data_IF_117082712665
#
_entry.id   IF_117082712665
#
_cell.length_a   1.000
_cell.length_b   1.000
_cell.length_c   1.000
_cell.angle_alpha   90.00
_cell.angle_beta   90.00
_cell.angle_gamma   90.00
#
_symmetry.space_group_name_H-M   'P 1'
#
loop_
_entity.id
_entity.type
_entity.pdbx_description
1 polymer ?
#
# COMPACT_ATOMS: atom_id res chain seq x y z
N UNK A 1 20.06 -70.69 -33.78
CA UNK A 1 19.65 -70.90 -35.50
C UNK A 1 18.09 -71.11 -35.42
N UNK A 2 17.13 -70.38 -35.73
CA UNK A 2 15.95 -70.35 -36.24
C UNK A 2 15.27 -69.26 -36.03
N UNK A 3 14.98 -69.03 -37.71
CA UNK A 3 14.70 -67.72 -38.27
C UNK A 3 13.16 -67.82 -38.71
N UNK A 4 12.17 -67.09 -38.14
CA UNK A 4 11.12 -67.00 -38.85
C UNK A 4 10.05 -66.53 -37.90
N UNK A 5 9.25 -65.01 -37.69
CA UNK A 5 8.69 -63.97 -38.66
C UNK A 5 7.35 -63.73 -37.60
N UNK A 6 6.94 -62.80 -38.34
CA UNK A 6 5.99 -61.39 -37.54
C UNK A 6 4.50 -61.78 -37.29
N UNK A 7 4.14 -61.34 -36.08
CA UNK A 7 2.45 -61.39 -36.21
C UNK A 7 2.41 -59.56 -36.27
N UNK A 8 1.15 -59.29 -37.38
CA UNK A 8 0.54 -58.49 -37.34
C UNK A 8 -0.02 -57.99 -36.36
N UNK A 9 -0.25 -56.19 -37.01
CA UNK A 9 -0.88 -55.63 -36.67
C UNK A 9 -2.72 -55.38 -35.87
N UNK A 10 -2.26 -55.31 -34.65
CA UNK A 10 -3.35 -55.01 -33.75
C UNK A 10 -3.63 -53.32 -33.90
N UNK A 11 -4.73 -53.19 -34.39
CA UNK A 11 -5.16 -51.73 -34.61
C UNK A 11 -6.16 -51.55 -32.65
N UNK A 12 -5.28 -50.61 -31.71
CA UNK A 12 -5.92 -50.63 -31.03
C UNK A 12 -6.59 -48.88 -30.93
N UNK A 13 -7.40 -48.82 -30.98
CA UNK A 13 -7.86 -47.23 -31.31
C UNK A 13 -6.81 -46.23 -30.31
N UNK A 14 -6.17 -45.58 -31.29
CA UNK A 14 -5.48 -43.85 -30.54
C UNK A 14 -6.59 -43.57 -29.73
N UNK A 15 -5.39 -43.84 -28.75
CA UNK A 15 -6.02 -42.88 -27.27
C UNK A 15 -6.22 -41.55 -27.96
N UNK A 16 -8.08 -40.93 -27.33
CA UNK A 16 -8.48 -39.56 -27.84
C UNK A 16 -7.72 -38.89 -27.29
N UNK A 17 -6.29 -38.13 -27.18
CA UNK A 17 -5.82 -36.62 -26.50
C UNK A 17 -6.63 -35.75 -25.82
N UNK A 18 -6.70 -36.10 -24.70
CA UNK A 18 -7.78 -35.05 -23.65
C UNK A 18 -8.15 -33.73 -24.68
N UNK A 19 -9.29 -33.80 -24.55
CA UNK A 19 -10.21 -32.41 -25.16
C UNK A 19 -9.48 -31.13 -24.82
N UNK A 20 -8.73 -30.51 -25.35
CA UNK A 20 -7.73 -28.94 -24.72
C UNK A 20 -9.00 -28.13 -24.67
N UNK A 21 -10.16 -27.85 -24.83
CA UNK A 21 -11.02 -27.01 -24.58
C UNK A 21 -12.05 -26.72 -22.84
N UNK A 22 -11.31 -28.23 -21.97
CA UNK A 22 -11.57 -27.60 -20.59
C UNK A 22 -10.19 -27.92 -19.49
N UNK A 23 -9.58 -27.44 -19.82
CA UNK A 23 -8.26 -27.32 -19.02
C UNK A 23 -8.17 -25.40 -19.26
N UNK A 24 -8.08 -25.11 -20.08
CA UNK A 24 -7.90 -23.64 -19.30
C UNK A 24 -9.58 -22.91 -19.36
N UNK A 25 -10.38 -23.35 -19.17
CA UNK A 25 -11.87 -22.50 -18.89
C UNK A 25 -11.51 -22.60 -16.84
N UNK A 26 -10.98 -23.40 -17.03
CA UNK A 26 -10.53 -24.31 -15.44
C UNK A 26 -9.64 -23.57 -14.65
N UNK A 27 -8.47 -23.20 -15.56
CA UNK A 27 -7.04 -22.43 -15.14
C UNK A 27 -7.60 -20.88 -15.15
N UNK A 28 -8.54 -20.21 -15.97
CA UNK A 28 -9.05 -18.83 -16.01
C UNK A 28 -9.63 -18.82 -15.15
N UNK A 29 -10.71 -19.49 -14.31
CA UNK A 29 -11.70 -19.23 -13.46
C UNK A 29 -10.80 -19.60 -12.41
N UNK A 30 -9.91 -20.79 -12.20
CA UNK A 30 -9.14 -20.64 -10.67
C UNK A 30 -7.97 -19.31 -10.61
N UNK A 31 -7.47 -18.80 -11.95
CA UNK A 31 -6.92 -17.77 -11.80
C UNK A 31 -7.47 -16.73 -11.44
N UNK A 32 -9.18 -16.44 -12.12
CA UNK A 32 -10.11 -15.47 -11.61
C UNK A 32 -10.01 -15.52 -10.24
N UNK A 33 -10.56 -16.49 -9.73
CA UNK A 33 -11.19 -16.20 -7.94
C UNK A 33 -10.06 -16.12 -7.54
N UNK A 34 -8.58 -16.34 -7.49
CA UNK A 34 -7.13 -15.47 -7.10
C UNK A 34 -7.15 -13.95 -7.42
N UNK A 35 -7.19 -13.65 -8.27
CA UNK A 35 -6.87 -12.68 -8.71
C UNK A 35 -8.35 -11.31 -8.45
N UNK A 36 -9.56 -12.12 -8.44
CA UNK A 36 -10.37 -11.07 -8.15
C UNK A 36 -10.70 -10.52 -6.92
N UNK A 37 -10.00 -11.30 -5.28
CA UNK A 37 -10.20 -10.44 -4.45
C UNK A 37 -8.65 -9.50 -4.32
N UNK A 38 -7.69 -9.68 -4.83
CA UNK A 38 -6.42 -9.04 -5.09
C UNK A 38 -7.42 -7.53 -6.25
N UNK A 39 -7.82 -7.38 -6.89
CA UNK A 39 -8.24 -6.47 -8.12
C UNK A 39 -9.25 -5.76 -6.54
N UNK A 40 -10.25 -6.14 -6.52
CA UNK A 40 -10.65 -5.63 -5.54
C UNK A 40 -10.52 -4.83 -4.51
N UNK A 41 -9.34 -5.40 -4.00
CA UNK A 41 -8.37 -4.65 -2.89
C UNK A 41 -8.12 -3.48 -3.16
N UNK A 42 -6.97 -3.75 -4.27
CA UNK A 42 -6.66 -2.47 -5.50
C UNK A 42 -7.88 -1.47 -5.35
N UNK A 43 -8.93 -1.55 -6.28
CA UNK A 43 -9.92 -1.07 -6.72
C UNK A 43 -10.48 -0.26 -5.62
N UNK A 44 -10.26 -1.27 -3.97
CA UNK A 44 -10.87 -0.36 -2.89
C UNK A 44 -9.57 0.99 -2.25
N UNK A 45 -8.67 0.59 -2.23
CA UNK A 45 -7.48 1.19 -2.18
C UNK A 45 -7.98 2.43 -3.23
N UNK A 46 -8.04 2.31 -4.24
CA UNK A 46 -8.16 3.37 -5.02
C UNK A 46 -9.15 4.17 -5.02
N UNK A 47 -10.32 3.32 -4.52
CA UNK A 47 -11.93 3.99 -3.99
C UNK A 47 -11.80 5.35 -3.06
N UNK A 48 -11.09 4.83 -2.01
CA UNK A 48 -10.40 5.40 -0.66
C UNK A 48 -9.78 6.62 -1.26
N UNK A 49 -8.72 7.04 -1.94
CA UNK A 49 -8.24 8.24 -2.12
C UNK A 49 -9.33 8.83 -3.37
N UNK A 50 -9.78 8.36 -4.03
CA UNK A 50 -10.81 9.06 -4.78
C UNK A 50 -11.84 9.48 -4.11
N UNK A 51 -12.65 8.94 -2.75
CA UNK A 51 -13.28 9.65 -2.05
C UNK A 51 -12.81 10.92 -1.00
N UNK A 52 -11.67 10.91 -0.84
CA UNK A 52 -11.11 12.00 -0.27
C UNK A 52 -10.78 13.06 -1.35
N UNK A 53 -10.57 13.26 -2.59
CA UNK A 53 -10.51 13.89 -4.13
C UNK A 53 -12.03 14.47 -3.56
N UNK A 54 -13.05 13.55 -3.57
CA UNK A 54 -14.06 14.01 -3.39
C UNK A 54 -14.32 14.90 -2.68
N UNK A 55 -14.11 14.35 -1.67
CA UNK A 55 -14.40 15.05 -0.39
C UNK A 55 -14.03 16.49 -0.03
N UNK A 56 -12.40 16.91 -0.92
CA UNK A 56 -11.51 17.86 -0.79
C UNK A 56 -12.59 18.75 -1.90
N UNK A 57 -13.33 18.32 -3.08
CA UNK A 57 -13.97 19.02 -4.32
C UNK A 57 -14.95 19.64 -3.62
N UNK A 58 -15.92 18.86 -2.55
CA UNK A 58 -16.85 19.77 -1.83
C UNK A 58 -16.46 21.13 -1.07
N UNK A 59 -15.10 20.98 -0.30
CA UNK A 59 -14.79 21.76 0.34
C UNK A 59 -14.37 23.19 -0.41
N UNK A 60 -14.39 23.25 -1.84
CA UNK A 60 -14.08 24.11 -2.59
C UNK A 60 -13.15 23.93 -4.47
N UNK A 61 -13.12 24.56 -5.18
CA UNK A 61 -12.06 24.20 -5.86
C UNK A 61 -10.52 24.57 -6.10
N UNK A 62 -11.11 25.94 -5.58
CA UNK A 62 -8.93 26.11 -4.26
C UNK A 62 -8.76 25.33 -2.97
N UNK A 63 -9.25 24.78 -2.59
CA UNK A 63 -8.78 23.49 -1.41
C UNK A 63 -8.41 22.16 -1.91
N UNK A 64 -9.65 22.05 -3.08
CA UNK A 64 -9.28 20.43 -3.82
C UNK A 64 -7.55 20.55 -4.66
N UNK A 65 -7.25 21.82 -5.15
CA UNK A 65 -6.06 22.18 -6.19
C UNK A 65 -5.29 22.10 -5.16
N UNK A 66 -5.14 22.61 -3.98
CA UNK A 66 -4.39 22.45 -2.62
C UNK A 66 -4.32 21.40 -1.95
N UNK A 67 -5.06 20.82 -1.94
CA UNK A 67 -4.89 19.20 -1.49
C UNK A 67 -4.68 18.12 -2.61
N UNK A 68 -4.69 18.50 -3.93
CA UNK A 68 -4.53 17.32 -4.98
C UNK A 68 -2.52 17.93 -4.93
N UNK A 69 -2.01 19.29 -4.87
CA UNK A 69 -0.72 19.56 -5.19
C UNK A 69 -0.12 18.87 -3.72
N UNK A 70 -0.62 19.09 -2.80
CA UNK A 70 -0.37 18.02 -1.00
C UNK A 70 0.02 16.67 -1.36
N UNK A 71 -1.08 16.16 -1.67
CA UNK A 71 -0.97 14.60 -2.18
C UNK A 71 0.38 14.52 -3.10
N UNK A 72 0.10 14.91 -4.29
CA UNK A 72 0.77 14.71 -5.11
C UNK A 72 2.39 15.00 -4.77
N UNK A 73 2.85 16.40 -3.78
CA UNK A 73 3.97 16.02 -3.27
C UNK A 73 4.44 15.02 -2.10
N UNK A 74 3.57 14.51 -1.47
CA UNK A 74 3.79 13.74 -0.55
C UNK A 74 3.99 12.33 -0.99
N UNK A 75 3.07 11.71 -1.60
CA UNK A 75 2.91 10.74 -2.30
C UNK A 75 4.54 9.91 -2.66
N UNK A 76 5.02 10.75 -3.23
CA UNK A 76 6.93 10.22 -3.93
C UNK A 76 7.73 9.86 -2.42
N UNK A 77 7.36 11.18 -1.42
CA UNK A 77 8.21 10.89 -0.24
C UNK A 77 7.82 9.93 0.35
N UNK A 78 7.23 9.52 0.96
CA UNK A 78 5.77 8.30 1.36
C UNK A 78 6.63 6.65 0.41
N UNK A 79 6.45 6.93 -0.82
CA UNK A 79 6.59 5.89 -1.32
C UNK A 79 8.36 5.54 -1.15
N UNK A 80 9.20 6.67 -1.41
CA UNK A 80 10.61 6.40 -1.06
C UNK A 80 10.78 5.56 0.19
N UNK A 81 9.93 5.87 1.34
CA UNK A 81 9.76 5.45 2.32
C UNK A 81 9.40 3.79 2.80
N UNK A 82 8.61 3.42 1.75
CA UNK A 82 7.89 2.40 1.92
C UNK A 82 9.07 1.44 1.21
N UNK A 83 9.59 1.51 0.50
CA UNK A 83 10.99 1.05 -0.49
C UNK A 83 11.87 0.78 0.76
N UNK A 84 12.63 2.13 1.37
CA UNK A 84 13.30 1.39 2.88
C UNK A 84 13.01 0.40 3.38
N UNK A 85 12.21 0.23 4.13
CA UNK A 85 11.15 -0.90 5.02
C UNK A 85 10.90 -1.92 4.21
N UNK A 86 11.05 -2.00 3.14
CA UNK A 86 10.06 -3.33 2.14
C UNK A 86 11.58 -4.12 2.25
N UNK A 87 12.72 -3.49 2.15
CA UNK A 87 13.79 -4.45 2.65
C UNK A 87 13.70 -5.46 3.82
N UNK A 88 13.21 -4.99 4.78
CA UNK A 88 12.81 -5.88 6.16
C UNK A 88 12.35 -7.53 5.67
N UNK A 89 11.62 -7.55 4.57
CA UNK A 89 10.74 -8.93 4.15
C UNK A 89 11.70 -9.78 3.77
N UNK A 90 12.48 -9.75 2.81
CA UNK A 90 13.89 -10.06 2.09
C UNK A 90 14.95 -10.83 3.75
N UNK A 91 15.30 -9.80 4.09
CA UNK A 91 16.41 -9.86 5.61
C UNK A 91 16.13 -10.65 6.60
N UNK A 92 14.72 -10.21 6.91
CA UNK A 92 14.06 -11.30 7.97
C UNK A 92 13.66 -13.04 7.65
N UNK A 93 13.34 -13.10 6.40
CA UNK A 93 13.23 -14.54 5.48
C UNK A 93 14.61 -14.76 5.67
N UNK A 94 15.50 -14.76 5.20
CA UNK A 94 16.54 -15.20 5.42
C UNK A 94 17.35 -15.34 6.56
N UNK A 95 16.77 -14.92 7.67
CA UNK A 95 17.54 -14.81 8.98
C UNK A 95 16.47 -16.03 9.67
N UNK A 96 15.44 -16.02 9.08
CA UNK A 96 14.31 -17.54 9.44
C UNK A 96 15.00 -18.39 9.05
N UNK A 97 15.08 -18.52 7.81
CA UNK A 97 15.72 -19.68 7.33
C UNK A 97 16.63 -19.90 7.88
N UNK A 98 17.75 -19.80 8.24
CA UNK A 98 18.96 -19.89 8.93
C UNK A 98 19.14 -20.09 10.51
N UNK A 99 17.93 -20.19 10.77
CA UNK A 99 17.56 -20.12 12.36
C UNK A 99 18.14 -19.28 12.89
N UNK A 100 18.36 -17.61 12.89
CA UNK A 100 18.88 -16.80 13.42
C UNK A 100 17.99 -15.90 14.26
N UNK A 101 17.29 -16.39 15.28
CA UNK A 101 16.41 -15.68 15.58
C UNK A 101 17.16 -14.21 16.40
N UNK A 102 18.33 -14.05 16.65
CA UNK A 102 18.47 -12.91 16.87
C UNK A 102 18.87 -12.00 16.15
N UNK A 103 18.90 -12.39 14.91
CA UNK A 103 19.15 -11.53 13.63
C UNK A 103 17.84 -11.09 13.34
N UNK A 104 16.34 -11.94 13.68
CA UNK A 104 15.18 -11.41 13.66
C UNK A 104 14.74 -10.52 14.12
N UNK A 105 14.61 -10.81 15.73
CA UNK A 105 14.72 -9.65 16.35
C UNK A 105 15.19 -7.58 16.07
N UNK A 106 16.63 -8.00 15.79
CA UNK A 106 17.36 -6.93 15.11
C UNK A 106 16.98 -6.45 13.57
N UNK A 107 16.27 -6.97 13.25
CA UNK A 107 15.95 -6.29 11.54
C UNK A 107 15.23 -5.89 11.99
N UNK A 108 14.01 -6.36 12.53
CA UNK A 108 12.68 -5.59 13.08
C UNK A 108 13.22 -4.23 13.61
N UNK A 109 13.84 -4.45 14.78
CA UNK A 109 14.56 -2.68 15.43
C UNK A 109 15.37 -1.95 14.24
N UNK A 110 16.25 -2.34 13.67
CA UNK A 110 16.78 -1.88 12.87
C UNK A 110 15.88 -0.84 11.39
N UNK A 111 15.00 -2.04 11.29
CA UNK A 111 13.62 -1.41 10.14
C UNK A 111 13.24 0.22 11.01
N UNK A 112 12.64 -0.07 11.68
CA UNK A 112 12.29 1.16 13.05
C UNK A 112 13.08 2.08 12.85
N UNK A 113 14.24 2.00 13.11
CA UNK A 113 15.51 3.05 13.11
C UNK A 113 15.55 3.60 11.99
N UNK A 114 15.70 2.99 10.81
CA UNK A 114 15.64 3.29 9.35
C UNK A 114 14.34 4.13 9.01
N UNK A 115 12.80 3.96 9.47
CA UNK A 115 12.08 4.82 9.60
C UNK A 115 12.12 6.57 10.44
N UNK A 116 12.64 5.94 11.83
CA UNK A 116 13.02 7.27 12.13
C UNK A 116 14.00 8.07 12.04
N UNK A 117 15.22 7.44 11.59
CA UNK A 117 16.27 8.19 10.65
C UNK A 117 16.00 8.81 9.57
N UNK A 118 14.70 8.58 8.36
CA UNK A 118 14.00 8.58 7.55
C UNK A 118 13.21 9.69 7.69
N UNK A 119 12.22 9.30 8.70
CA UNK A 119 10.88 10.53 8.70
C UNK A 119 11.19 11.45 9.87
N UNK A 120 12.58 11.47 10.60
CA UNK A 120 12.70 12.99 11.52
C UNK A 120 13.40 14.28 10.27
N UNK A 121 14.15 13.79 9.49
CA UNK A 121 14.58 14.73 8.73
C UNK A 121 13.59 15.24 7.29
N UNK A 122 12.68 14.60 6.90
CA UNK A 122 12.21 14.42 5.88
C UNK A 122 10.56 15.85 6.68
N UNK A 123 10.36 14.90 7.94
CA UNK A 123 9.23 15.85 8.66
C UNK A 123 9.43 17.61 8.73
N UNK A 124 11.10 17.62 9.08
CA UNK A 124 11.79 18.82 8.92
C UNK A 124 11.77 19.87 7.79
N UNK A 125 11.74 19.14 6.71
CA UNK A 125 11.62 19.54 5.37
C UNK A 125 10.05 19.55 5.10
N UNK A 126 9.45 19.44 5.15
CA UNK A 126 7.98 19.02 4.68
C UNK A 126 7.30 20.10 5.67
N UNK A 127 7.89 20.58 7.12
CA UNK A 127 7.45 21.52 7.93
C UNK A 127 7.54 22.92 6.74
N UNK A 128 8.44 23.20 6.25
CA UNK A 128 8.57 24.33 5.57
C UNK A 128 8.65 23.91 3.90
N UNK A 129 7.60 23.45 3.60
CA UNK A 129 7.28 23.08 1.82
C UNK A 129 6.90 24.23 0.63
N UNK A 130 6.26 25.52 1.62
CA UNK A 130 5.92 26.18 1.08
C UNK A 130 7.08 27.28 0.32
N UNK A 131 8.23 27.70 0.51
CA UNK A 131 9.17 28.51 -0.13
C UNK A 131 9.43 27.00 -1.63
N UNK A 132 9.46 25.49 -1.33
CA UNK A 132 9.78 24.92 -2.46
C UNK A 132 8.58 24.98 -3.19
N UNK A 133 7.43 24.90 -2.99
CA UNK A 133 5.87 24.98 -3.89
C UNK A 133 6.32 26.28 -4.67
N UNK A 134 6.32 27.41 -4.11
CA UNK A 134 7.23 28.41 -4.60
C UNK A 134 7.61 28.63 -5.89
N UNK A 135 8.52 27.78 -5.83
CA UNK A 135 9.72 27.60 -6.12
C UNK A 135 9.35 27.18 -7.64
N UNK A 136 8.10 26.33 -7.40
CA UNK A 136 7.77 25.52 -8.41
C UNK A 136 7.02 26.32 -9.53
N UNK A 137 6.47 26.94 -9.05
CA UNK A 137 5.43 28.06 -9.41
C UNK A 137 3.98 28.69 -8.93
N UNK A 138 3.93 27.80 -7.85
CA UNK A 138 2.42 27.55 -7.11
C UNK A 138 2.46 29.30 -6.98
N UNK A 139 1.09 29.55 -6.91
CA UNK A 139 0.47 31.12 -6.10
C UNK A 139 1.00 30.99 -4.73
N UNK A 140 0.98 32.05 -3.93
CA UNK A 140 1.08 32.16 -2.60
C UNK A 140 0.05 31.57 -1.76
N UNK A 141 -1.14 32.01 -2.09
CA UNK A 141 -2.28 31.04 -1.66
C UNK A 141 -2.32 29.28 -1.50
N UNK A 142 -2.28 29.37 -2.58
CA UNK A 142 -1.75 27.69 -2.87
C UNK A 142 -0.91 26.77 -2.24
N UNK A 143 -0.03 28.00 -2.65
CA UNK A 143 1.10 27.00 -1.56
C UNK A 143 1.02 27.36 0.01
N UNK A 144 0.55 27.86 0.54
CA UNK A 144 -0.04 28.15 1.68
C UNK A 144 -0.88 27.07 2.01
N UNK A 145 -1.81 26.71 1.66
CA UNK A 145 -2.73 25.86 1.92
C UNK A 145 -2.04 24.20 1.56
N UNK A 146 -1.46 24.45 0.44
CA UNK A 146 -0.73 23.17 0.11
C UNK A 146 0.38 22.59 1.59
N UNK A 147 1.15 23.50 1.97
CA UNK A 147 1.47 23.49 3.62
C UNK A 147 0.96 23.40 4.60
N UNK A 148 -0.32 23.71 4.41
CA UNK A 148 -0.86 22.89 5.66
C UNK A 148 -1.52 21.53 5.85
N UNK A 149 -1.94 21.09 4.44
CA UNK A 149 -2.30 19.55 4.18
C UNK A 149 -0.84 19.00 4.85
N UNK A 150 0.01 19.27 4.01
CA UNK A 150 1.45 18.69 4.20
C UNK A 150 1.78 18.66 5.66
N UNK A 151 2.04 19.59 6.17
CA UNK A 151 2.08 19.67 8.26
C UNK A 151 1.21 18.88 8.47
N UNK A 152 0.16 18.89 7.93
CA UNK A 152 -0.94 17.79 8.96
C UNK A 152 -0.63 16.16 8.33
N UNK A 153 -0.18 16.18 7.39
CA UNK A 153 0.07 14.80 6.71
C UNK A 153 1.39 14.19 7.26
N UNK A 154 2.56 14.94 7.46
CA UNK A 154 3.60 14.21 8.12
C UNK A 154 3.34 13.84 9.70
N UNK A 155 2.89 14.15 10.35
CA UNK A 155 2.48 13.20 11.40
C UNK A 155 2.27 12.10 11.33
N UNK A 156 1.69 11.52 10.17
CA UNK A 156 0.64 10.08 9.75
C UNK A 156 1.95 9.47 9.59
N UNK A 157 2.87 9.97 8.72
CA UNK A 157 4.43 9.52 7.92
C UNK A 157 5.28 8.51 8.74
N UNK A 158 5.49 8.73 10.29
CA UNK A 158 6.08 7.68 10.91
C UNK A 158 5.34 6.67 11.16
N UNK A 159 4.03 6.84 11.53
CA UNK A 159 3.34 5.95 12.21
C UNK A 159 3.16 4.80 11.09
N UNK A 160 2.84 5.65 9.59
CA UNK A 160 2.61 4.73 8.75
C UNK A 160 3.40 3.79 8.21
N UNK A 161 4.57 4.04 8.33
CA UNK A 161 5.90 3.57 7.62
C UNK A 161 6.60 2.65 8.75
N UNK A 162 6.43 2.59 9.77
CA UNK A 162 6.31 1.76 11.25
C UNK A 162 5.29 0.59 11.06
N UNK A 163 4.16 1.04 11.09
CA UNK A 163 2.77 -0.14 10.13
C UNK A 163 3.16 -1.02 9.00
N UNK A 164 3.77 -0.45 7.86
CA UNK A 164 4.54 -0.81 6.75
C UNK A 164 5.47 -1.91 7.30
N UNK A 165 6.44 -1.64 7.97
CA UNK A 165 7.62 -2.13 8.59
C UNK A 165 7.08 -3.66 9.14
N UNK A 166 5.87 -3.39 10.47
CA UNK A 166 5.41 -4.71 10.83
C UNK A 166 5.20 -5.86 10.46
N UNK A 167 4.15 -5.22 9.03
CA UNK A 167 3.58 -5.94 8.15
C UNK A 167 4.60 -6.84 7.35
N UNK A 168 5.74 -6.08 7.04
CA UNK A 168 6.67 -6.80 5.85
C UNK A 168 7.48 -7.67 7.07
N UNK A 169 7.68 -7.38 8.43
CA UNK A 169 8.06 -8.48 9.57
C UNK A 169 7.07 -9.93 9.75
N UNK A 170 5.48 -9.57 9.83
CA UNK A 170 4.55 -10.40 9.98
C UNK A 170 4.79 -11.35 8.59
N UNK A 171 4.79 -10.98 8.00
CA UNK A 171 4.46 -11.99 6.53
C UNK A 171 5.63 -12.82 6.17
N UNK A 172 6.69 -11.68 6.82
CA UNK A 172 7.80 -13.34 6.57
C UNK A 172 7.65 -14.05 7.93
N UNK A 173 6.77 -14.21 8.78
CA UNK A 173 6.63 -15.19 9.84
C UNK A 173 5.58 -15.98 9.20
N UNK A 174 4.90 -16.04 7.73
CA UNK A 174 3.86 -17.20 7.68
C UNK A 174 2.18 -16.66 8.11
N UNK A 175 2.52 -15.18 8.96
CA UNK A 175 1.50 -15.13 9.72
C UNK A 175 0.37 -13.52 9.76
N UNK A 176 -0.01 -13.80 7.52
CA UNK A 176 -0.44 -12.88 6.78
C UNK A 176 -1.75 -12.33 7.56
N UNK A 177 -2.81 -13.37 8.45
CA UNK A 177 -4.17 -12.53 9.20
C UNK A 177 -3.90 -11.78 9.92
N UNK A 178 -3.00 -12.16 10.75
CA UNK A 178 -2.90 -10.64 12.02
C UNK A 178 -3.00 -9.02 11.44
N UNK A 179 -1.95 -9.15 10.04
CA UNK A 179 -1.80 -7.72 9.17
C UNK A 179 -3.54 -7.67 8.59
N UNK A 180 -3.70 -8.10 8.48
CA UNK A 180 -5.37 -8.24 7.75
C UNK A 180 -6.26 -7.43 8.30
N UNK A 181 -6.31 -8.09 9.80
CA UNK A 181 -7.16 -7.56 10.82
C UNK A 181 -6.81 -6.04 11.41
N UNK A 182 -5.60 -5.87 11.53
CA UNK A 182 -5.23 -4.42 11.83
C UNK A 182 -5.35 -3.46 10.56
N UNK A 183 -5.12 -4.29 9.59
CA UNK A 183 -5.18 -3.36 7.78
C UNK A 183 -6.78 -2.58 7.84
N UNK A 184 -7.53 -3.60 8.09
CA UNK A 184 -8.88 -3.16 7.98
C UNK A 184 -9.54 -2.23 9.10
N UNK A 185 -8.81 -2.89 10.45
CA UNK A 185 -9.06 -1.67 11.39
C UNK A 185 -8.97 -0.33 11.14
N UNK A 186 -7.54 -0.01 10.77
CA UNK A 186 -7.20 0.81 10.13
C UNK A 186 -7.75 1.81 9.12
N UNK A 187 -8.54 0.68 8.30
CA UNK A 187 -9.03 1.74 7.17
C UNK A 187 -10.56 2.20 7.83
N UNK A 188 -11.26 1.59 8.82
CA UNK A 188 -11.86 1.87 9.50
C UNK A 188 -12.18 3.36 10.44
N UNK A 189 -11.10 3.18 11.06
CA UNK A 189 -10.54 4.53 11.97
C UNK A 189 -10.89 5.58 10.86
N UNK A 190 -9.49 5.49 9.71
CA UNK A 190 -9.13 6.45 8.61
C UNK A 190 -10.29 6.97 8.16
N UNK A 191 -11.66 6.00 7.67
CA UNK A 191 -12.47 7.07 7.03
C UNK A 191 -13.29 7.45 8.15
N UNK A 192 -13.63 7.08 9.39
CA UNK A 192 -14.25 7.85 10.44
C UNK A 192 -13.58 9.08 10.82
N UNK A 193 -12.04 9.07 10.92
CA UNK A 193 -11.88 10.22 11.36
C UNK A 193 -11.62 11.32 10.11
N UNK A 194 -11.55 10.92 8.99
CA UNK A 194 -11.53 11.27 8.01
C UNK A 194 -13.13 12.70 7.85
N UNK A 195 -14.41 11.67 7.80
CA UNK A 195 -15.50 12.25 8.36
C UNK A 195 -15.68 13.10 9.21
N UNK A 196 -15.10 12.86 10.44
CA UNK A 196 -15.23 13.64 11.82
C UNK A 196 -14.36 14.96 11.78
N UNK A 197 -13.13 14.61 11.32
CA UNK A 197 -12.21 15.86 11.41
C UNK A 197 -11.84 17.05 10.29
N UNK A 198 -12.49 16.47 9.09
CA UNK A 198 -12.87 17.14 7.96
C UNK A 198 -14.02 18.50 7.98
N UNK A 199 -15.34 17.86 8.71
CA UNK A 199 -16.73 18.48 8.80
C UNK A 199 -17.07 18.35 9.95
N UNK A 200 -15.92 18.41 10.88
CA UNK A 200 -16.37 18.93 12.25
C UNK A 200 -17.52 17.91 12.95
N UNK A 201 -17.74 17.02 12.42
CA UNK A 201 -18.74 16.33 13.56
C UNK A 201 -18.39 15.27 14.80
N UNK A 202 -19.30 15.11 15.74
CA UNK A 202 -18.84 14.52 16.88
C UNK A 202 -18.26 15.60 18.19
N UNK A 203 -18.26 16.60 17.58
CA UNK A 203 -17.82 17.42 18.61
C UNK A 203 -16.32 18.44 18.13
N UNK A 204 -15.56 17.98 17.54
CA UNK A 204 -14.23 18.01 16.70
C UNK A 204 -14.93 19.51 15.88
N UNK A 205 -13.70 20.47 16.21
CA UNK A 205 -13.86 21.30 15.03
C UNK A 205 -13.67 21.59 13.67
N UNK A 206 -13.95 21.72 13.02
CA UNK A 206 -13.97 21.67 11.13
C UNK A 206 -12.56 21.90 10.55
N UNK A 207 -11.68 21.02 10.52
CA UNK A 207 -10.04 21.33 10.54
C UNK A 207 -9.81 21.66 8.81
N UNK A 208 -10.89 20.92 7.90
CA UNK A 208 -10.91 20.90 6.05
C UNK A 208 -10.47 20.64 5.83
N UNK A 209 -9.39 20.65 5.26
CA UNK A 209 -7.74 20.45 4.17
C UNK A 209 -6.89 19.61 5.16
N UNK A 210 -6.69 20.42 6.48
CA UNK A 210 -5.75 19.86 8.09
C UNK A 210 -6.53 18.41 7.87
N UNK A 211 -7.82 18.58 8.46
CA UNK A 211 -8.69 17.37 8.77
C UNK A 211 -8.64 16.20 7.88
N UNK A 212 -8.41 16.85 6.27
CA UNK A 212 -8.43 15.12 5.85
C UNK A 212 -6.97 14.62 6.29
N UNK A 213 -5.44 15.02 6.01
CA UNK A 213 -4.60 15.37 5.82
C UNK A 213 -4.10 14.37 8.07
N UNK A 214 -4.96 14.72 8.63
CA UNK A 214 -4.60 14.85 9.78
C UNK A 214 -5.39 12.59 10.39
N UNK A 215 -6.21 12.50 9.81
CA UNK A 215 -7.47 11.19 9.66
C UNK A 215 -6.42 10.04 8.89
N UNK A 216 -6.05 10.78 7.59
CA UNK A 216 -5.13 9.97 6.95
C UNK A 216 -3.98 9.10 7.57
#
# INVERSE_FOLDING_TARGET
>A
MEEAAPRDAGSGPAAAGPSAAGPWRREAWDTLRLAAPLMLSQLAAVAIGTTDIVMMGWLGPEKLAAGALGVNFYFPIYLFGVGLVNAVTPMTAQALGARRFGVVRRTLRQGLWVVLAYTVPISLLIWEARPVLIGFGQTETNALLAQGYLQAAVWGLGPSLGVVTLRCFLSAHSRPRSVLVVTLLGVGVNALGNYALMFGHFGFPALGLVGAASAA
#
